data_IF_159614770352
#
_entry.id   IF_159614770352
#
_cell.length_a   1.000
_cell.length_b   1.000
_cell.length_c   1.000
_cell.angle_alpha   90.00
_cell.angle_beta   90.00
_cell.angle_gamma   90.00
#
_symmetry.space_group_name_H-M   'P 1'
#
loop_
_entity.id
_entity.type
_entity.pdbx_description
1 polymer ?
#
# COMPACT_ATOMS: atom_id res chain seq x y z
N UNK A 1 36.76 -21.74 -48.91
CA UNK A 1 35.74 -22.15 -47.93
C UNK A 1 36.55 -21.47 -46.60
N UNK A 2 34.92 -21.35 -45.74
CA UNK A 2 35.09 -21.37 -44.04
C UNK A 2 35.69 -20.36 -43.38
N UNK A 3 35.20 -18.88 -43.22
CA UNK A 3 35.61 -18.45 -42.20
C UNK A 3 35.68 -16.07 -42.34
N UNK A 4 34.37 -16.39 -41.75
CA UNK A 4 33.45 -15.49 -41.08
C UNK A 4 31.86 -15.39 -40.83
N UNK A 5 31.72 -16.71 -41.27
CA UNK A 5 29.70 -16.73 -40.73
C UNK A 5 29.72 -17.35 -39.48
N UNK A 6 30.30 -18.07 -38.89
CA UNK A 6 30.27 -18.63 -37.60
C UNK A 6 30.58 -17.91 -36.38
N UNK A 7 30.98 -17.05 -36.11
CA UNK A 7 31.23 -15.92 -34.98
C UNK A 7 30.14 -15.14 -34.57
N UNK A 8 29.39 -14.54 -35.96
CA UNK A 8 28.07 -13.39 -35.27
C UNK A 8 26.95 -14.20 -35.04
N UNK A 9 26.72 -15.59 -35.44
CA UNK A 9 25.22 -16.72 -35.05
C UNK A 9 25.61 -16.73 -33.34
N UNK A 10 26.94 -16.93 -33.13
CA UNK A 10 27.42 -17.46 -31.91
C UNK A 10 26.81 -16.31 -30.64
N UNK A 11 27.57 -15.22 -30.87
CA UNK A 11 27.45 -14.13 -29.71
C UNK A 11 25.58 -13.57 -29.83
N UNK A 12 25.00 -13.68 -31.21
CA UNK A 12 23.51 -12.88 -30.87
C UNK A 12 22.65 -14.16 -30.52
N UNK A 13 23.14 -15.48 -30.38
CA UNK A 13 22.50 -16.56 -29.44
C UNK A 13 22.85 -16.19 -27.60
N UNK A 14 23.55 -15.78 -27.34
CA UNK A 14 24.25 -15.10 -26.32
C UNK A 14 23.35 -14.09 -25.68
N UNK A 15 23.84 -13.33 -26.70
CA UNK A 15 22.42 -11.96 -26.03
C UNK A 15 21.28 -12.22 -26.22
N UNK A 16 20.64 -13.04 -26.76
CA UNK A 16 19.33 -13.57 -27.21
C UNK A 16 19.14 -14.29 -25.52
N UNK A 17 20.10 -14.95 -24.45
CA UNK A 17 19.99 -15.86 -23.02
C UNK A 17 20.29 -14.73 -22.16
N UNK A 18 20.43 -13.92 -21.96
CA UNK A 18 20.52 -12.87 -21.01
C UNK A 18 19.36 -12.14 -21.20
N UNK A 19 18.24 -12.13 -21.85
CA UNK A 19 16.91 -11.18 -21.63
C UNK A 19 15.82 -11.86 -21.40
N UNK A 20 16.25 -13.48 -20.83
CA UNK A 20 15.08 -14.20 -20.51
C UNK A 20 14.81 -14.12 -18.67
N UNK A 21 15.21 -13.32 -17.86
CA UNK A 21 14.69 -13.04 -16.83
C UNK A 21 14.80 -11.35 -16.72
N UNK A 22 13.59 -10.59 -16.77
CA UNK A 22 13.26 -10.17 -16.37
C UNK A 22 11.73 -10.62 -16.17
N UNK A 23 12.17 -11.37 -14.92
CA UNK A 23 10.73 -11.94 -14.48
C UNK A 23 10.01 -10.87 -13.81
N UNK A 24 8.89 -10.69 -14.43
CA UNK A 24 7.89 -9.43 -14.27
C UNK A 24 8.10 -9.64 -12.98
N UNK A 25 8.66 -8.96 -12.43
CA UNK A 25 8.74 -8.60 -11.06
C UNK A 25 7.18 -7.73 -10.68
N UNK A 26 6.47 -8.63 -10.18
CA UNK A 26 4.89 -8.42 -9.88
C UNK A 26 5.13 -7.38 -9.06
N UNK A 27 5.33 -6.49 -9.48
CA UNK A 27 4.86 -4.85 -8.87
C UNK A 27 3.88 -4.81 -8.40
N UNK A 28 3.45 -5.40 -6.96
CA UNK A 28 2.13 -5.40 -6.29
C UNK A 28 1.85 -3.82 -6.16
N UNK A 29 1.16 -3.57 -7.58
CA UNK A 29 1.19 -2.29 -8.35
C UNK A 29 0.30 -1.44 -7.24
N UNK A 30 1.15 -0.49 -6.97
CA UNK A 30 0.73 0.75 -6.58
C UNK A 30 0.00 1.62 -7.28
N UNK A 31 -0.85 1.34 -7.52
CA UNK A 31 -2.03 1.80 -8.64
C UNK A 31 -3.52 2.75 -8.22
N UNK A 32 -3.74 3.66 -8.73
CA UNK A 32 -4.89 4.41 -8.38
C UNK A 32 -6.07 2.95 -8.46
N UNK A 33 -6.81 2.81 -7.66
CA UNK A 33 -8.57 2.65 -8.12
C UNK A 33 -9.72 3.29 -8.20
N UNK A 34 -9.87 3.70 -9.52
CA UNK A 34 -10.95 4.98 -10.05
C UNK A 34 -11.89 4.09 -9.72
N UNK A 35 -13.18 5.09 -8.85
CA UNK A 35 -14.48 5.21 -8.96
C UNK A 35 -14.50 4.41 -7.64
N UNK A 36 -13.63 4.96 -6.31
CA UNK A 36 -13.53 3.70 -5.22
C UNK A 36 -12.91 4.56 -4.17
N UNK A 37 -13.69 4.48 -3.29
CA UNK A 37 -12.82 5.11 -1.92
C UNK A 37 -12.92 4.32 -0.24
N UNK A 38 -12.26 4.54 0.34
CA UNK A 38 -11.98 4.07 1.96
C UNK A 38 -12.89 4.91 2.68
N UNK A 39 -13.94 4.54 2.74
CA UNK A 39 -14.64 5.26 3.76
C UNK A 39 -14.11 5.14 5.07
N UNK A 40 -14.26 6.23 6.40
CA UNK A 40 -14.58 6.84 7.38
C UNK A 40 -13.44 6.25 8.22
N UNK A 41 -12.10 6.95 7.45
CA UNK A 41 -10.73 6.21 7.56
C UNK A 41 -9.84 7.65 7.81
N UNK A 42 -10.21 8.84 6.85
CA UNK A 42 -9.54 9.58 6.86
C UNK A 42 -10.08 10.61 7.97
N UNK A 43 -8.65 11.07 8.18
CA UNK A 43 -7.61 11.71 9.55
C UNK A 43 -6.99 13.00 9.08
N UNK A 44 -7.34 13.30 7.63
CA UNK A 44 -6.52 14.69 6.94
C UNK A 44 -7.11 14.88 5.73
N UNK A 45 -7.52 16.08 5.55
CA UNK A 45 -8.27 16.57 4.50
C UNK A 45 -7.02 17.43 3.98
N UNK A 46 -7.11 17.82 2.51
CA UNK A 46 -6.70 19.23 2.18
C UNK A 46 -6.83 19.49 0.90
N UNK A 47 -6.40 20.74 -0.04
CA UNK A 47 -6.76 20.98 -1.07
C UNK A 47 -5.44 20.93 -1.65
N UNK A 48 -5.04 20.09 -3.37
CA UNK A 48 -3.82 20.15 -3.73
C UNK A 48 -3.96 21.10 -4.86
N UNK A 49 -2.72 21.04 -5.67
CA UNK A 49 -3.00 21.73 -7.09
C UNK A 49 -3.10 20.45 -7.75
N UNK A 50 -4.05 20.78 -8.47
CA UNK A 50 -4.60 19.85 -9.67
C UNK A 50 -3.31 19.54 -10.51
N UNK A 51 -3.50 17.72 -10.51
CA UNK A 51 -2.03 17.52 -11.63
C UNK A 51 -0.92 17.43 -10.68
N UNK A 52 -0.37 17.52 -8.99
CA UNK A 52 0.83 17.54 -8.97
C UNK A 52 0.55 16.62 -8.31
N UNK A 53 1.77 15.70 -7.91
CA UNK A 53 1.78 14.51 -7.38
C UNK A 53 1.51 14.52 -5.03
N UNK A 54 1.21 15.99 -5.08
CA UNK A 54 1.24 16.71 -3.53
C UNK A 54 0.75 15.35 -2.43
N UNK A 55 -0.35 15.42 -2.98
CA UNK A 55 -1.55 14.18 -1.97
C UNK A 55 -0.51 12.86 -1.98
N UNK A 56 0.22 12.49 -2.59
CA UNK A 56 1.11 11.23 -2.61
C UNK A 56 2.35 11.47 -1.88
N UNK A 57 2.58 12.48 -1.96
CA UNK A 57 4.06 13.33 -1.41
C UNK A 57 3.96 13.38 0.13
N UNK A 58 2.91 14.29 0.57
CA UNK A 58 2.56 14.37 1.76
C UNK A 58 2.12 12.98 2.42
N UNK A 59 1.59 11.97 1.70
CA UNK A 59 1.38 10.32 2.19
C UNK A 59 2.45 10.00 2.34
N UNK A 60 3.66 10.11 1.57
CA UNK A 60 4.57 9.12 1.80
C UNK A 60 5.68 9.91 3.29
N UNK A 61 5.62 11.18 3.41
CA UNK A 61 6.39 11.83 4.43
C UNK A 61 5.30 11.18 5.83
N UNK A 62 4.15 11.34 5.99
CA UNK A 62 3.14 11.32 7.01
C UNK A 62 3.35 9.49 7.30
N UNK A 63 3.68 9.21 8.49
CA UNK A 63 3.92 7.70 8.98
C UNK A 63 2.41 7.20 9.20
N UNK A 64 1.60 8.10 9.73
CA UNK A 64 -0.05 7.70 10.33
C UNK A 64 -0.67 7.21 8.22
N UNK A 65 -0.36 7.85 7.68
CA UNK A 65 -0.64 7.84 6.08
C UNK A 65 -0.38 5.93 5.85
N UNK A 66 -1.71 5.33 5.60
CA UNK A 66 -1.67 4.11 4.74
C UNK A 66 -1.98 3.81 3.87
N UNK A 67 -2.95 4.87 3.19
CA UNK A 67 -3.60 4.91 1.89
C UNK A 67 -3.90 6.49 2.02
N UNK A 68 -5.03 6.70 0.70
CA UNK A 68 -5.58 7.91 -0.05
C UNK A 68 -6.35 7.87 -0.92
N UNK A 69 -7.66 8.71 -0.76
CA UNK A 69 -8.57 9.19 -1.39
C UNK A 69 -8.14 10.38 -2.15
N UNK A 70 -8.77 10.76 -3.57
CA UNK A 70 -8.62 12.08 -4.36
C UNK A 70 -9.92 12.05 -4.75
N UNK A 71 -10.53 13.40 -4.52
CA UNK A 71 -11.65 13.85 -4.92
C UNK A 71 -11.05 14.74 -6.47
N UNK A 72 -10.97 13.91 -7.42
CA UNK A 72 -10.77 14.47 -8.73
C UNK A 72 -11.25 15.70 -9.27
N UNK A 73 -11.91 15.87 -9.16
CA UNK A 73 -12.62 17.38 -9.93
C UNK A 73 -12.73 18.40 -9.31
N UNK A 74 -12.23 18.33 -8.05
CA UNK A 74 -12.14 19.59 -6.77
C UNK A 74 -10.68 19.36 -6.07
N UNK A 75 -9.92 18.47 -6.50
CA UNK A 75 -8.53 18.10 -6.35
C UNK A 75 -8.37 18.21 -4.67
N UNK A 76 -9.13 17.45 -4.11
CA UNK A 76 -9.28 16.91 -2.52
C UNK A 76 -8.28 15.79 -2.32
N UNK A 77 -7.18 16.33 -1.47
CA UNK A 77 -6.76 14.83 -1.14
C UNK A 77 -7.26 14.39 0.26
N UNK A 78 -7.76 12.91 0.75
CA UNK A 78 -8.14 12.69 1.75
C UNK A 78 -7.27 11.29 2.57
N UNK A 79 -6.54 11.83 3.62
CA UNK A 79 -5.38 10.81 3.60
C UNK A 79 -5.96 9.92 4.77
N UNK A 80 -6.16 8.66 4.47
CA UNK A 80 -6.55 7.42 5.63
C UNK A 80 -4.91 6.76 5.97
N UNK A 81 -5.79 6.54 7.28
CA UNK A 81 -4.86 5.37 8.55
C UNK A 81 -5.83 3.93 8.23
N UNK A 82 -5.62 3.68 6.98
CA UNK A 82 -5.98 2.15 7.18
C UNK A 82 -6.01 1.80 5.13
N UNK A 83 -5.79 0.32 5.17
CA UNK A 83 -6.07 0.28 3.83
C UNK A 83 -7.05 -0.45 3.49
N UNK A 84 -7.46 -1.01 2.06
CA UNK A 84 -8.76 -1.62 2.00
C UNK A 84 -8.64 -3.32 2.28
N UNK A 85 -7.35 -2.98 2.41
CA UNK A 85 -6.99 -5.01 3.31
C UNK A 85 -7.31 -5.05 4.85
N UNK A 86 -7.13 -3.49 5.59
CA UNK A 86 -7.50 -3.88 6.65
C UNK A 86 -9.14 -3.75 7.36
N UNK A 87 -9.82 -2.80 6.47
CA UNK A 87 -11.03 -2.85 5.61
C UNK A 87 -11.72 -2.71 4.80
N UNK A 88 -11.82 -4.04 3.98
CA UNK A 88 -12.82 -4.37 3.09
C UNK A 88 -14.27 -3.92 2.86
N UNK A 89 -14.75 -3.82 3.71
CA UNK A 89 -16.08 -3.28 4.13
C UNK A 89 -16.57 -1.65 3.95
N UNK A 90 -15.37 -1.36 4.19
CA UNK A 90 -15.45 0.18 3.72
C UNK A 90 -15.10 0.47 2.56
N UNK A 91 -14.70 -0.53 2.12
CA UNK A 91 -13.85 0.08 0.60
C UNK A 91 -15.23 -0.16 -0.67
N UNK A 92 -15.43 1.08 -0.73
CA UNK A 92 -16.78 0.81 -1.48
C UNK A 92 -16.91 2.46 -2.51
N UNK A 93 -17.22 2.13 -3.52
CA UNK A 93 -17.66 2.87 -5.03
C UNK A 93 -17.66 3.60 -4.72
N UNK A 94 -17.17 4.56 -5.31
CA UNK A 94 -17.15 6.46 -5.19
C UNK A 94 -17.30 6.90 -6.96
N UNK A 95 -17.95 7.42 -7.68
CA UNK A 95 -18.00 7.90 -9.29
C UNK A 95 -16.89 9.06 -9.38
N UNK A 96 -16.63 9.92 -8.21
CA UNK A 96 -15.78 11.16 -7.89
C UNK A 96 -14.64 10.93 -7.53
N UNK A 97 -13.92 9.83 -7.16
CA UNK A 97 -13.15 9.54 -6.14
C UNK A 97 -12.21 8.54 -7.11
N UNK A 98 -10.88 8.32 -6.47
CA UNK A 98 -9.66 7.15 -6.44
C UNK A 98 -9.13 6.97 -5.31
N UNK A 99 -9.20 5.42 -4.83
CA UNK A 99 -8.42 4.93 -4.19
C UNK A 99 -6.98 5.16 -4.53
N UNK A 100 -5.89 5.20 -3.45
CA UNK A 100 -4.50 4.66 -3.46
C UNK A 100 -3.63 4.35 -2.52
N UNK A 101 -3.14 2.97 -2.34
CA UNK A 101 -2.43 2.74 -1.40
C UNK A 101 -0.62 3.53 -1.37
N UNK A 102 -0.12 3.57 0.14
CA UNK A 102 0.60 4.13 -0.04
C UNK A 102 2.08 2.93 -0.22
N UNK A 103 2.13 2.22 -0.59
CA UNK A 103 2.66 0.97 -1.04
C UNK A 103 3.65 0.15 0.10
N UNK A 104 4.57 0.09 -0.24
CA UNK A 104 5.60 -0.96 0.84
C UNK A 104 6.27 -0.02 1.65
N UNK A 105 6.60 1.14 1.15
CA UNK A 105 7.37 2.41 2.78
C UNK A 105 6.20 2.42 3.64
N UNK A 106 5.22 2.20 3.76
CA UNK A 106 4.09 1.91 4.47
C UNK A 106 4.75 1.47 6.14
N UNK A 107 4.22 1.87 7.44
CA UNK A 107 4.86 1.84 9.03
C UNK A 107 3.70 0.55 9.04
N UNK A 108 3.90 -0.74 9.49
CA UNK A 108 3.11 -1.74 9.42
C UNK A 108 2.06 -1.04 10.47
N UNK A 109 0.81 -1.65 10.13
CA UNK A 109 -0.65 -1.35 10.95
C UNK A 109 0.11 -1.84 12.95
N UNK A 110 -0.58 -0.97 13.82
CA UNK A 110 -0.08 -0.84 14.74
C UNK A 110 0.88 -1.36 15.56
N UNK A 111 2.22 -0.60 15.07
CA UNK A 111 3.49 -0.98 15.28
C UNK A 111 4.42 0.30 15.57
N UNK A 112 3.42 1.49 15.71
CA UNK A 112 3.55 2.69 16.54
C UNK A 112 2.26 2.91 16.99
N UNK A 113 2.21 4.12 18.15
CA UNK A 113 1.36 4.13 18.94
C UNK A 113 0.22 5.10 18.05
N UNK A 114 1.02 6.13 17.68
CA UNK A 114 0.06 6.92 16.50
C UNK A 114 -0.54 6.64 15.37
N UNK A 115 -0.82 5.41 15.25
CA UNK A 115 -1.21 4.11 14.61
C UNK A 115 -1.45 2.76 14.88
N UNK A 116 -2.57 2.76 15.78
CA UNK A 116 -3.13 1.48 16.42
C UNK A 116 -4.01 0.88 15.55
N UNK A 117 -3.89 -0.35 15.62
CA UNK A 117 -4.79 -1.30 15.20
C UNK A 117 -6.01 -1.68 16.05
N UNK A 118 -7.69 -2.01 15.70
CA UNK A 118 -8.57 -2.18 16.11
C UNK A 118 -8.81 -3.45 17.08
N UNK A 119 -7.71 -4.46 16.02
CA UNK A 119 -7.99 -5.78 16.50
C UNK A 119 -6.14 -6.13 15.83
N UNK A 120 -5.88 -7.45 16.75
CA UNK A 120 -4.83 -8.60 15.88
C UNK A 120 -5.25 -9.10 14.77
N UNK A 121 -6.57 -9.56 14.34
CA UNK A 121 -7.20 -10.18 13.41
C UNK A 121 -6.69 -8.55 11.90
N UNK A 122 -7.45 -7.19 12.33
CA UNK A 122 -6.84 -5.84 11.23
C UNK A 122 -5.27 -6.30 11.01
N UNK A 123 -4.63 -6.23 11.94
CA UNK A 123 -3.00 -6.42 11.16
C UNK A 123 -2.41 -7.37 11.05
N UNK A 124 -2.92 -8.73 10.77
CA UNK A 124 -3.35 -9.67 10.11
C UNK A 124 -3.44 -9.60 8.60
N UNK A 125 -5.09 -9.03 8.50
CA UNK A 125 -5.45 -8.70 7.25
C UNK A 125 -4.86 -7.81 6.58
N UNK A 126 -4.19 -6.44 7.03
CA UNK A 126 -3.35 -5.56 6.48
C UNK A 126 -2.12 -5.94 6.02
N UNK A 127 -1.19 -6.96 7.07
CA UNK A 127 0.22 -7.16 6.43
C UNK A 127 -0.17 -8.50 5.76
N UNK A 128 -0.74 -9.44 5.94
CA UNK A 128 -0.97 -10.54 4.99
C UNK A 128 0.15 -11.75 5.65
N UNK A 129 0.91 -11.59 4.66
CA UNK A 129 1.74 -13.09 5.20
C UNK A 129 3.20 -12.49 5.86
N UNK A 130 3.58 -11.13 5.84
CA UNK A 130 4.35 -10.43 6.53
C UNK A 130 3.75 -9.89 7.94
N UNK A 131 2.70 -10.91 8.48
CA UNK A 131 2.33 -10.12 10.19
C UNK A 131 2.97 -11.13 10.86
N UNK A 132 3.42 -10.92 11.75
CA UNK A 132 4.74 -11.77 13.02
C UNK A 132 3.68 -11.35 14.51
N UNK A 133 4.17 -12.80 15.31
CA UNK A 133 3.47 -12.29 16.45
C UNK A 133 4.38 -11.71 17.43
N UNK A 134 3.75 -10.77 18.01
CA UNK A 134 4.78 -9.69 18.41
C UNK A 134 3.65 -8.83 19.61
N UNK A 135 4.08 -7.76 19.74
CA UNK A 135 3.17 -6.88 21.02
C UNK A 135 3.00 -5.54 19.79
N UNK A 136 1.28 -5.02 19.88
CA UNK A 136 0.96 -4.18 18.79
C UNK A 136 0.14 -2.93 19.76
N UNK A 137 0.45 -2.01 19.13
CA UNK A 137 -0.63 -0.90 19.42
C UNK A 137 -1.84 -0.70 19.33
N UNK A 138 -3.05 -1.23 19.75
CA UNK A 138 -4.66 -1.44 19.77
C UNK A 138 -5.18 -0.35 20.26
N UNK A 139 -6.31 0.18 19.62
CA UNK A 139 -7.30 0.74 20.15
C UNK A 139 -8.42 0.72 19.75
N UNK A 140 -9.19 -0.53 20.40
CA UNK A 140 -10.60 -1.34 19.89
C UNK A 140 -11.44 -0.31 20.20
N UNK A 141 -11.62 0.93 20.55
CA UNK A 141 -12.39 1.53 20.84
C UNK A 141 -12.57 2.85 20.08
N UNK A 142 -11.01 3.62 19.18
CA UNK A 142 -11.15 4.64 18.67
C UNK A 142 -11.30 6.05 19.51
N UNK A 143 -10.67 5.62 20.93
CA UNK A 143 -11.28 6.63 21.72
C UNK A 143 -9.34 7.40 21.60
N UNK A 144 -8.50 7.44 21.05
CA UNK A 144 -7.56 7.87 21.03
C UNK A 144 -6.46 7.26 22.21
N UNK A 145 -6.82 6.66 22.72
CA UNK A 145 -5.85 5.49 23.54
C UNK A 145 -5.92 4.55 22.98
N UNK A 146 -4.11 4.08 22.74
CA UNK A 146 -4.06 2.93 22.58
C UNK A 146 -3.27 2.46 23.53
N UNK A 147 -3.57 1.06 23.74
CA UNK A 147 -2.69 0.22 24.41
C UNK A 147 -1.72 -1.08 24.04
N UNK A 148 -0.83 -1.37 24.73
CA UNK A 148 0.06 -2.31 24.23
C UNK A 148 -0.56 -3.74 24.34
N UNK A 149 -0.90 -4.82 23.49
CA UNK A 149 -1.55 -5.81 23.29
C UNK A 149 -0.48 -6.96 22.82
N UNK A 150 0.00 -8.10 23.03
CA UNK A 150 -0.14 -9.11 22.81
C UNK A 150 -0.65 -9.92 21.21
N UNK A 151 0.05 -9.80 20.25
CA UNK A 151 -1.20 -10.67 18.91
C UNK A 151 0.23 -11.66 18.64
N UNK A 152 -1.14 -13.38 18.67
CA UNK A 152 0.00 -14.49 17.97
C UNK A 152 -0.76 -14.23 16.46
N UNK A 153 -0.21 -14.18 15.93
CA UNK A 153 -0.24 -14.27 14.16
C UNK A 153 -0.68 -15.40 13.72
N UNK A 154 0.37 -16.86 14.87
CA UNK A 154 0.29 -18.02 14.04
C UNK A 154 -1.12 -18.11 14.17
N UNK A 155 -2.10 -17.91 15.11
CA UNK A 155 -3.81 -18.23 15.28
C UNK A 155 -4.05 -17.66 14.35
N UNK A 156 -5.62 -17.54 14.54
CA UNK A 156 -6.58 -16.54 13.45
C UNK A 156 -6.31 -14.95 14.17
N UNK A 157 -5.32 -14.76 14.44
CA UNK A 157 -5.24 -13.27 14.96
C UNK A 157 -5.96 -12.54 16.16
#
# INVERSE_FOLDING_TARGET
>A
MAGRQASFSTALFFISLVFRDIASQQCHGIYSIYQMMLKGHTYKTFKTTPGTPECRDICLADDKCQSFNFVMFIAICELNNRTKEARPEDFVKDEYRYYMAKGPKRVPLGSIRELPAESCKEIKASEGGQAVSGNYWLDSTRSGNSILARCDMRTKG
#
